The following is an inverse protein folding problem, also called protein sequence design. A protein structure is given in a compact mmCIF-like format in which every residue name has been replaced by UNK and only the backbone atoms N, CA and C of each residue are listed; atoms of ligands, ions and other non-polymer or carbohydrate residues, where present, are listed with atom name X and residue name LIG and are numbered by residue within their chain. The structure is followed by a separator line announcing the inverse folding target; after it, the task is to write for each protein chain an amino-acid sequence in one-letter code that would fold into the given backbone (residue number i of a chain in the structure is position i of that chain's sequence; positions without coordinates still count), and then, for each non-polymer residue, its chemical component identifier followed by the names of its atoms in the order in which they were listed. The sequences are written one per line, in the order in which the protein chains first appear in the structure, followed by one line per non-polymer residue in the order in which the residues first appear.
data_IF_298616254685
#
_entry.id   IF_298616254685
#
_cell.length_a   1.000
_cell.length_b   1.000
_cell.length_c   1.000
_cell.angle_alpha   90.00
_cell.angle_beta   90.00
_cell.angle_gamma   90.00
#
_symmetry.space_group_name_H-M   'P 1'
#
loop_
_entity.id
_entity.type
_entity.pdbx_description
1 polymer ?
#
# COMPACT_ATOMS: atom_id res chain seq x y z
N UNK A 1 -20.07 20.71 -10.56
CA UNK A 1 -18.88 21.27 -11.68
C UNK A 1 -19.07 19.79 -12.98
N UNK A 2 -19.40 20.10 -13.96
CA UNK A 2 -19.63 19.10 -15.31
C UNK A 2 -18.06 19.03 -15.82
N UNK A 3 -17.47 17.89 -15.14
CA UNK A 3 -16.06 17.14 -15.44
C UNK A 3 -16.53 16.75 -17.23
N UNK A 4 -16.64 18.06 -18.06
CA UNK A 4 -16.25 17.52 -19.75
C UNK A 4 -15.22 16.82 -20.25
N UNK A 5 -15.27 15.70 -19.88
CA UNK A 5 -14.10 15.21 -20.50
C UNK A 5 -14.10 13.64 -19.53
N UNK A 6 -12.78 12.53 -20.32
CA UNK A 6 -13.28 11.02 -20.09
C UNK A 6 -13.57 11.05 -18.57
N UNK A 7 -13.32 9.85 -18.17
CA UNK A 7 -13.31 9.62 -16.58
C UNK A 7 -13.40 8.44 -16.67
N UNK A 8 -12.33 7.85 -15.47
CA UNK A 8 -11.96 5.99 -15.38
C UNK A 8 -12.01 5.84 -14.06
N UNK A 9 -12.38 4.20 -13.72
CA UNK A 9 -12.40 3.34 -13.07
C UNK A 9 -11.29 3.00 -12.00
N UNK A 10 -10.82 2.90 -11.61
CA UNK A 10 -9.78 2.88 -10.27
C UNK A 10 -10.30 1.22 -9.28
N UNK A 11 -9.63 0.53 -9.50
CA UNK A 11 -10.13 -0.56 -8.13
C UNK A 11 -8.60 -0.99 -7.60
N UNK A 12 -8.94 -0.87 -6.33
CA UNK A 12 -7.48 -1.31 -5.00
C UNK A 12 -8.53 -2.54 -4.37
N UNK A 13 -7.37 -4.18 -4.78
CA UNK A 13 -8.01 -4.88 -4.17
C UNK A 13 -7.45 -5.16 -3.17
N UNK A 14 -7.18 -5.16 -1.63
CA UNK A 14 -6.25 -5.42 -0.91
C UNK A 14 -6.95 -6.91 -0.02
N UNK A 15 -6.08 -6.95 0.71
CA UNK A 15 -5.89 -8.10 1.54
C UNK A 15 -7.31 -8.95 2.00
N UNK A 16 -8.05 -7.81 2.47
CA UNK A 16 -9.34 -7.92 3.87
C UNK A 16 -10.12 -7.24 2.42
N UNK A 17 -9.76 -6.15 1.61
CA UNK A 17 -10.82 -5.05 1.05
C UNK A 17 -10.99 -4.80 -0.33
N UNK A 18 -12.33 -5.04 -0.98
CA UNK A 18 -11.92 -4.65 -2.22
C UNK A 18 -12.60 -2.73 -2.83
N UNK A 19 -11.66 -1.83 -2.80
CA UNK A 19 -12.38 -0.70 -3.20
C UNK A 19 -12.75 -0.14 -4.62
N UNK A 20 -13.31 0.44 -4.78
CA UNK A 20 -13.60 1.10 -6.11
C UNK A 20 -14.11 2.38 -6.18
N UNK A 21 -13.41 3.23 -7.35
CA UNK A 21 -13.61 4.34 -7.51
C UNK A 21 -13.67 4.99 -8.84
N UNK A 22 -14.90 6.06 -9.12
CA UNK A 22 -14.96 6.60 -10.16
C UNK A 22 -14.36 7.69 -10.50
N UNK A 23 -12.88 8.18 -11.36
CA UNK A 23 -12.03 9.17 -11.35
C UNK A 23 -12.19 10.38 -12.29
N UNK A 24 -12.42 11.15 -12.08
CA UNK A 24 -11.76 12.29 -13.55
C UNK A 24 -10.80 12.39 -13.51
N UNK A 25 -10.28 13.12 -15.04
CA UNK A 25 -9.05 13.35 -15.57
C UNK A 25 -8.20 13.79 -14.84
N UNK A 26 -8.85 14.90 -14.13
CA UNK A 26 -7.96 15.77 -12.89
C UNK A 26 -7.45 14.78 -11.60
N UNK A 27 -8.11 13.35 -11.38
CA UNK A 27 -7.58 12.58 -10.15
C UNK A 27 -8.63 13.05 -8.78
N UNK A 28 -9.77 14.27 -9.58
CA UNK A 28 -11.12 13.74 -8.29
C UNK A 28 -11.55 12.71 -8.20
N UNK A 29 -12.48 12.28 -7.06
CA UNK A 29 -13.04 11.03 -6.70
C UNK A 29 -14.74 11.86 -6.95
N UNK A 30 -15.42 10.95 -7.95
CA UNK A 30 -16.56 10.92 -8.55
C UNK A 30 -17.60 10.59 -7.69
N UNK A 31 -17.19 9.40 -7.81
CA UNK A 31 -18.53 8.38 -6.58
C UNK A 31 -17.22 6.91 -6.24
N UNK A 32 -17.40 6.33 -5.14
CA UNK A 32 -16.83 5.36 -4.30
C UNK A 32 -17.97 4.24 -4.50
N UNK A 33 -17.10 3.20 -4.05
CA UNK A 33 -17.60 1.73 -3.32
C UNK A 33 -16.78 0.61 -2.74
N UNK A 34 -17.12 -0.08 -2.02
CA UNK A 34 -16.23 -0.67 -1.36
C UNK A 34 -16.65 -2.33 -1.05
N UNK A 35 -16.31 -3.33 -1.10
CA UNK A 35 -16.67 -4.01 -0.53
C UNK A 35 -15.53 -4.96 0.69
N UNK A 36 -16.75 -5.71 1.99
CA UNK A 36 -15.78 -6.90 1.91
C UNK A 36 -14.54 -7.76 0.90
N UNK A 37 -13.68 -8.20 1.10
CA UNK A 37 -13.09 -9.28 -0.16
C UNK A 37 -13.60 -10.32 0.10
N UNK A 38 -14.25 -11.15 -0.91
CA UNK A 38 -14.25 -12.88 -0.77
C UNK A 38 -13.36 -13.34 -1.37
N UNK A 39 -12.33 -13.89 0.27
CA UNK A 39 -11.03 -14.23 -0.05
C UNK A 39 -10.55 -15.41 -0.54
N UNK A 40 -12.01 -16.44 0.29
CA UNK A 40 -11.97 -18.18 -0.10
C UNK A 40 -12.18 -18.28 -1.17
N UNK A 41 -13.23 -17.90 -2.24
CA UNK A 41 -13.72 -18.12 -3.50
C UNK A 41 -13.55 -17.35 -4.71
N UNK A 42 -12.51 -17.91 -5.41
CA UNK A 42 -12.17 -16.69 -6.69
C UNK A 42 -13.14 -16.55 -7.51
N UNK A 43 -14.07 -16.88 -7.89
CA UNK A 43 -15.40 -16.76 -8.82
C UNK A 43 -15.61 -15.34 -7.63
N UNK A 44 -16.00 -15.63 -7.02
CA UNK A 44 -17.11 -14.86 -5.55
C UNK A 44 -16.12 -13.67 -5.87
N UNK A 45 -15.03 -13.43 -5.54
CA UNK A 45 -13.75 -12.53 -5.29
C UNK A 45 -14.02 -11.84 -6.67
N UNK A 46 -13.74 -12.61 -7.78
CA UNK A 46 -13.61 -11.74 -9.13
C UNK A 46 -14.94 -11.46 -9.37
N UNK A 47 -16.26 -11.83 -9.33
CA UNK A 47 -17.14 -11.65 -9.33
C UNK A 47 -17.75 -9.63 -8.86
N UNK A 48 -17.01 -9.87 -7.54
CA UNK A 48 -17.11 -8.43 -6.98
C UNK A 48 -16.42 -7.42 -7.90
N UNK A 49 -15.33 -7.85 -8.36
CA UNK A 49 -14.20 -7.12 -9.21
C UNK A 49 -15.25 -6.81 -10.25
N UNK A 50 -16.04 -7.68 -10.91
CA UNK A 50 -17.35 -7.23 -11.90
C UNK A 50 -17.71 -6.37 -11.82
N UNK A 51 -18.85 -6.62 -10.43
CA UNK A 51 -19.69 -5.69 -9.92
C UNK A 51 -19.72 -4.38 -9.63
N UNK A 52 -18.40 -4.63 -8.97
CA UNK A 52 -17.82 -2.89 -8.43
C UNK A 52 -17.46 -2.44 -9.96
N UNK A 53 -16.99 -2.54 -11.00
CA UNK A 53 -16.71 -1.89 -11.97
C UNK A 53 -18.20 -1.52 -12.84
N UNK A 54 -18.78 -2.17 -13.06
CA UNK A 54 -19.97 -2.62 -13.77
C UNK A 54 -20.98 -1.10 -13.16
N UNK A 55 -21.13 -1.09 -11.38
CA UNK A 55 -21.68 -0.43 -10.94
C UNK A 55 -21.31 1.10 -10.82
N UNK A 56 -19.89 1.13 -11.22
CA UNK A 56 -19.08 2.14 -11.56
C UNK A 56 -19.23 2.95 -12.88
N UNK A 57 -19.46 2.07 -13.95
CA UNK A 57 -19.60 2.55 -15.18
C UNK A 57 -21.05 3.15 -15.62
N UNK A 58 -21.75 2.83 -14.83
CA UNK A 58 -23.19 2.36 -15.35
C UNK A 58 -23.89 3.64 -15.05
N UNK A 59 -23.01 4.29 -13.87
CA UNK A 59 -23.47 5.72 -13.40
C UNK A 59 -23.84 7.05 -14.09
N UNK A 60 -24.65 7.01 -13.81
CA UNK A 60 -26.06 8.15 -14.27
C UNK A 60 -24.83 9.96 -14.13
N UNK A 61 -24.13 9.51 -13.29
CA UNK A 61 -23.95 10.89 -12.95
C UNK A 61 -22.53 10.98 -13.31
N UNK A 62 -21.99 10.24 -13.87
CA UNK A 62 -20.28 10.45 -14.34
C UNK A 62 -19.97 11.71 -14.61
N UNK A 63 -20.43 12.88 -15.31
CA UNK A 63 -19.91 13.88 -15.64
C UNK A 63 -19.43 13.74 -17.08
N UNK A 64 -19.26 12.54 -17.68
CA UNK A 64 -18.21 11.75 -18.87
C UNK A 64 -18.40 10.33 -18.93
N UNK A 65 -17.83 10.20 -20.09
CA UNK A 65 -17.63 8.97 -20.55
C UNK A 65 -16.52 8.24 -20.01
N UNK A 66 -16.84 6.51 -19.27
CA UNK A 66 -15.87 5.91 -18.99
C UNK A 66 -14.84 5.44 -20.08
N UNK A 67 -13.77 5.81 -19.73
CA UNK A 67 -12.79 5.26 -20.95
C UNK A 67 -11.74 4.25 -20.28
N UNK A 68 -11.76 3.89 -19.25
CA UNK A 68 -10.82 2.80 -18.91
C UNK A 68 -10.91 2.48 -17.54
N UNK A 69 -10.32 0.93 -16.95
CA UNK A 69 -10.49 0.41 -15.47
C UNK A 69 -8.60 0.44 -15.50
N UNK A 70 -8.68 0.73 -14.35
CA UNK A 70 -7.18 0.64 -13.39
C UNK A 70 -7.27 -0.70 -12.42
N UNK A 71 -6.50 -1.33 -12.43
CA UNK A 71 -6.60 -2.30 -11.25
C UNK A 71 -5.72 -2.54 -10.44
N UNK A 72 -5.93 -2.76 -9.36
CA UNK A 72 -4.11 -2.31 -7.96
C UNK A 72 -4.35 -3.89 -7.26
N UNK A 73 -3.49 -4.53 -7.00
CA UNK A 73 -3.55 -5.84 -6.78
C UNK A 73 -2.47 -5.95 -5.98
N UNK A 74 -2.75 -7.00 -4.53
CA UNK A 74 -1.39 -7.39 -3.51
C UNK A 74 -0.95 -8.17 -4.33
N UNK A 75 0.23 -8.50 -5.26
CA UNK A 75 1.09 -9.14 -5.68
C UNK A 75 2.26 -9.02 -7.07
N UNK A 76 2.86 -9.77 -7.39
CA UNK A 76 3.36 -9.44 -8.63
C UNK A 76 2.65 -9.50 -10.27
N UNK A 77 2.99 -8.54 -10.84
CA UNK A 77 2.45 -8.67 -11.95
C UNK A 77 3.27 -8.68 -13.40
N UNK A 78 3.05 -9.68 -14.09
CA UNK A 78 4.17 -9.80 -15.05
C UNK A 78 3.71 -9.20 -16.23
N UNK A 79 4.71 -7.61 -16.21
CA UNK A 79 4.22 -6.96 -17.52
C UNK A 79 4.14 -7.37 -19.00
N UNK A 80 5.06 -8.36 -19.53
CA UNK A 80 5.11 -8.47 -20.46
C UNK A 80 3.98 -9.83 -20.94
N UNK A 81 3.28 -10.46 -19.84
CA UNK A 81 2.35 -11.37 -20.07
C UNK A 81 1.28 -10.87 -19.96
N UNK A 82 1.33 -9.81 -19.08
CA UNK A 82 0.00 -8.93 -18.26
C UNK A 82 -0.91 -10.31 -17.67
N UNK A 83 -0.05 -10.84 -16.88
CA UNK A 83 -0.85 -11.91 -15.49
C UNK A 83 0.27 -11.67 -14.33
N UNK A 84 -0.65 -12.28 -13.11
CA UNK A 84 0.17 -12.51 -12.07
C UNK A 84 0.53 -13.55 -12.01
N UNK A 85 1.69 -13.54 -10.93
CA UNK A 85 2.28 -14.49 -11.51
C UNK A 85 2.45 -14.76 -9.61
N UNK A 86 2.63 -14.22 -9.20
CA UNK A 86 2.51 -14.41 -7.65
C UNK A 86 1.11 -13.67 -6.59
N UNK A 87 0.53 -13.96 -6.20
CA UNK A 87 -0.91 -13.36 -5.29
C UNK A 87 -0.66 -13.91 -3.74
N UNK A 88 0.28 -14.33 -2.80
CA UNK A 88 0.09 -14.91 -1.66
C UNK A 88 -1.24 -15.01 -0.78
N UNK A 89 -1.53 -12.98 -0.71
CA UNK A 89 -2.83 -12.94 -0.17
C UNK A 89 -4.15 -13.85 -0.55
N UNK A 90 -4.05 -13.88 -1.82
CA UNK A 90 -5.33 -14.30 -2.76
C UNK A 90 -4.97 -14.95 -4.17
N UNK A 91 -4.43 -16.12 -3.23
CA UNK A 91 -3.52 -16.85 -4.44
C UNK A 91 -4.73 -17.64 -5.60
N UNK A 92 -6.11 -17.53 -5.16
CA UNK A 92 -7.41 -18.00 -5.92
C UNK A 92 -7.25 -17.14 -7.15
N UNK A 93 -6.65 -15.94 -7.18
CA UNK A 93 -7.33 -14.85 -8.22
C UNK A 93 -5.85 -15.03 -9.50
N UNK A 94 -4.57 -15.46 -9.20
CA UNK A 94 -3.35 -16.13 -9.57
C UNK A 94 -3.97 -16.67 -11.09
N UNK A 95 -5.16 -17.49 -11.27
CA UNK A 95 -5.18 -18.57 -12.08
C UNK A 95 -6.57 -17.85 -13.32
N UNK A 96 -6.76 -16.52 -12.97
CA UNK A 96 -7.59 -15.44 -13.66
C UNK A 96 -7.08 -14.62 -14.21
N UNK A 97 -7.29 -14.53 -15.83
CA UNK A 97 -6.82 -13.66 -16.51
C UNK A 97 -7.75 -12.04 -16.40
N UNK A 98 -7.13 -11.55 -15.06
CA UNK A 98 -8.05 -10.74 -14.77
C UNK A 98 -8.46 -9.50 -15.59
N UNK A 99 -7.43 -8.99 -16.73
CA UNK A 99 -7.96 -8.15 -17.37
C UNK A 99 -8.45 -8.49 -19.27
N UNK A 100 -8.45 -9.60 -19.43
CA UNK A 100 -9.08 -9.91 -20.32
C UNK A 100 -10.45 -10.04 -20.54
N UNK A 101 -10.65 -11.13 -19.12
CA UNK A 101 -12.28 -11.10 -18.81
C UNK A 101 -12.74 -10.09 -18.10
N UNK A 102 -12.34 -9.18 -17.09
CA UNK A 102 -13.18 -7.69 -16.99
C UNK A 102 -13.52 -6.56 -18.25
N UNK A 103 -12.16 -6.92 -19.07
CA UNK A 103 -11.98 -5.85 -20.13
C UNK A 103 -13.62 -6.46 -21.53
N UNK A 104 -13.80 -7.81 -21.16
CA UNK A 104 -15.14 -8.50 -21.62
C UNK A 104 -15.97 -8.37 -21.02
N UNK A 105 -16.33 -8.52 -19.73
CA UNK A 105 -17.56 -8.21 -19.21
C UNK A 105 -18.03 -6.87 -18.84
N UNK A 106 -16.78 -5.65 -18.82
CA UNK A 106 -17.37 -4.38 -19.12
C UNK A 106 -17.50 -3.40 -20.64
N UNK A 107 -16.76 -4.45 -21.43
CA UNK A 107 -16.40 -3.61 -22.66
C UNK A 107 -15.08 -2.58 -23.03
N UNK A 108 -14.72 -2.41 -21.75
CA UNK A 108 -13.38 -0.92 -21.53
C UNK A 108 -12.26 -1.67 -20.75
N UNK A 109 -11.26 -1.10 -22.15
CA UNK A 109 -9.59 -1.42 -21.86
C UNK A 109 -9.25 -1.45 -20.36
N UNK A 110 -8.81 -2.41 -20.13
CA UNK A 110 -8.23 -2.71 -18.17
C UNK A 110 -7.13 -2.83 -18.28
N UNK A 111 -6.14 -1.81 -17.28
CA UNK A 111 -5.08 -2.32 -17.08
C UNK A 111 -4.71 -2.47 -15.68
N UNK A 112 -3.47 -3.53 -15.51
CA UNK A 112 -3.39 -4.53 -14.16
C UNK A 112 -2.30 -4.08 -13.79
N UNK A 113 -1.85 -3.61 -11.98
CA UNK A 113 -0.61 -3.30 -11.65
C UNK A 113 -0.66 -3.77 -10.31
N UNK A 114 0.22 -3.69 -9.70
CA UNK A 114 1.01 -4.06 -7.93
C UNK A 114 0.04 -3.00 -7.33
N UNK A 115 -0.60 -3.01 -6.18
CA UNK A 115 -1.28 -1.94 -5.87
C UNK A 115 -0.78 -0.76 -4.76
N UNK A 116 0.78 -1.64 -4.32
CA UNK A 116 1.64 -0.52 -4.31
C UNK A 116 2.31 0.40 -5.36
N UNK A 117 2.18 0.21 -6.56
CA UNK A 117 2.31 0.81 -7.64
C UNK A 117 1.55 1.63 -8.48
N UNK A 118 0.25 1.53 -7.70
CA UNK A 118 -0.67 2.06 -8.48
C UNK A 118 -1.26 3.44 -6.83
N UNK A 119 -0.85 3.18 -5.57
CA UNK A 119 -1.19 3.97 -4.48
C UNK A 119 0.48 5.18 -4.99
N UNK A 120 1.66 4.65 -4.97
CA UNK A 120 2.82 5.36 -5.84
C UNK A 120 2.20 6.11 -6.87
N UNK A 121 1.91 5.76 -8.11
CA UNK A 121 0.94 6.59 -9.07
C UNK A 121 -0.11 7.64 -8.76
N UNK A 122 -0.65 7.40 -7.83
CA UNK A 122 -1.81 8.16 -7.21
C UNK A 122 -1.16 9.52 -6.36
N UNK A 123 -0.18 9.10 -5.65
CA UNK A 123 0.30 10.21 -4.64
C UNK A 123 1.35 10.84 -5.79
N UNK A 124 1.82 10.18 -6.85
CA UNK A 124 2.91 11.18 -8.27
C UNK A 124 1.70 12.30 -8.78
N UNK A 125 1.10 11.68 -8.86
CA UNK A 125 0.37 12.43 -9.94
C UNK A 125 -0.83 13.53 -9.05
N UNK A 126 -1.29 13.39 -7.91
CA UNK A 126 -2.34 14.49 -7.27
C UNK A 126 -2.15 14.25 -5.82
N UNK A 127 -0.91 13.97 -5.47
CA UNK A 127 -0.82 13.67 -3.65
C UNK A 127 0.16 14.38 -3.45
N UNK A 128 0.62 13.37 -2.14
CA UNK A 128 2.62 14.11 -1.87
C UNK A 128 3.69 14.57 -2.51
N UNK A 129 3.57 13.24 -3.70
CA UNK A 129 4.50 13.47 -4.45
C UNK A 129 4.76 14.26 -5.88
N UNK A 130 3.51 15.19 -5.70
CA UNK A 130 3.41 15.71 -6.98
C UNK A 130 5.01 17.07 -7.56
N UNK A 131 4.90 17.20 -8.96
CA UNK A 131 6.01 17.30 -9.29
C UNK A 131 7.43 16.95 -8.95
N UNK A 132 7.68 15.89 -8.47
CA UNK A 132 8.28 14.91 -8.06
C UNK A 132 8.78 13.73 -9.64
N UNK A 133 10.38 13.43 -9.53
CA UNK A 133 10.58 12.84 -10.36
C UNK A 133 11.40 11.30 -9.57
N UNK A 134 11.89 11.48 -8.52
CA UNK A 134 12.45 10.17 -7.83
C UNK A 134 12.22 9.88 -6.62
N UNK A 135 11.20 9.33 -6.38
CA UNK A 135 10.22 8.92 -5.48
C UNK A 135 10.71 7.63 -4.88
N UNK A 136 10.46 7.03 -3.42
CA UNK A 136 9.99 5.91 -3.00
C UNK A 136 8.85 5.99 -2.31
N UNK A 137 7.92 5.21 -2.51
CA UNK A 137 6.59 5.13 -1.88
C UNK A 137 6.64 3.74 -1.11
N UNK A 138 6.18 4.26 0.28
CA UNK A 138 5.93 2.67 1.20
C UNK A 138 4.84 3.02 1.60
N UNK A 139 3.81 1.61 1.42
CA UNK A 139 2.59 1.59 2.17
C UNK A 139 2.70 0.28 3.41
N UNK A 140 2.53 0.90 4.57
CA UNK A 140 2.16 0.10 5.59
C UNK A 140 1.14 -0.23 6.26
N UNK A 141 0.93 -1.69 6.28
CA UNK A 141 -0.62 -2.02 6.37
C UNK A 141 -0.71 -3.20 7.14
N UNK A 142 -1.39 -4.09 5.98
CA UNK A 142 -1.48 -6.07 6.44
C UNK A 142 0.13 -6.82 6.25
N UNK A 143 0.56 -6.05 5.02
CA UNK A 143 1.95 -6.34 4.65
C UNK A 143 2.47 -4.69 4.37
N UNK A 144 3.22 -4.79 4.04
CA UNK A 144 4.76 -3.63 3.73
C UNK A 144 4.86 -3.84 2.14
N UNK A 145 4.71 -3.00 1.32
CA UNK A 145 4.66 -2.93 -0.25
C UNK A 145 5.10 -1.40 -0.34
N UNK A 146 5.87 -1.22 -1.83
CA UNK A 146 6.72 -0.22 -2.11
C UNK A 146 6.62 0.10 -3.86
N UNK A 147 6.48 1.39 -4.22
CA UNK A 147 6.19 1.97 -5.62
C UNK A 147 7.73 2.96 -5.48
N UNK A 148 8.52 2.60 -6.60
CA UNK A 148 9.38 3.31 -7.25
C UNK A 148 9.55 3.92 -8.37
N UNK A 149 9.48 5.20 -8.26
CA UNK A 149 9.75 5.86 -9.59
C UNK A 149 10.45 6.91 -9.83
N UNK A 150 11.22 6.80 -10.97
CA UNK A 150 12.36 6.73 -11.38
C UNK A 150 11.78 7.41 -12.86
N UNK A 151 12.51 8.77 -12.89
CA UNK A 151 12.49 10.16 -14.03
C UNK A 151 10.80 10.20 -14.27
N UNK A 152 9.92 10.07 -12.93
CA UNK A 152 8.75 10.43 -13.12
C UNK A 152 8.01 9.62 -13.28
N UNK A 153 8.03 8.48 -13.53
CA UNK A 153 7.70 6.80 -14.17
C UNK A 153 7.84 5.83 -12.96
N UNK A 154 6.82 5.34 -13.08
CA UNK A 154 6.95 4.03 -12.50
C UNK A 154 7.93 2.87 -12.52
N UNK A 155 8.85 2.52 -12.21
CA UNK A 155 10.14 1.60 -12.33
C UNK A 155 9.86 0.38 -11.56
N UNK A 156 9.43 -0.80 -13.16
CA UNK A 156 8.77 -1.97 -12.53
C UNK A 156 9.82 -3.15 -12.79
N UNK A 157 11.27 -2.37 -12.94
CA UNK A 157 12.44 -3.76 -13.14
C UNK A 157 12.28 -4.25 -14.14
N UNK A 158 12.53 -5.44 -14.82
CA UNK A 158 12.77 -6.04 -15.52
C UNK A 158 11.95 -7.14 -16.26
N UNK A 159 11.01 -7.48 -14.98
CA UNK A 159 9.97 -8.18 -15.02
C UNK A 159 8.75 -7.85 -14.74
N UNK A 160 8.95 -6.38 -13.86
CA UNK A 160 7.78 -6.19 -13.23
C UNK A 160 7.66 -6.27 -11.86
N UNK A 161 8.38 -6.59 -11.11
CA UNK A 161 8.33 -7.32 -9.75
C UNK A 161 9.48 -6.24 -9.22
N UNK A 162 9.80 -5.18 -9.26
CA UNK A 162 10.14 -4.31 -8.18
C UNK A 162 9.75 -3.93 -7.39
N UNK A 163 10.48 -2.85 -6.67
CA UNK A 163 9.24 -2.75 -5.06
C UNK A 163 9.23 -3.47 -3.85
N UNK A 164 9.89 -4.68 -3.86
CA UNK A 164 9.53 -6.17 -2.72
C UNK A 164 10.38 -5.05 -1.70
N UNK A 165 10.02 -4.19 -1.27
CA UNK A 165 10.59 -3.39 0.23
C UNK A 165 10.69 -4.47 1.21
N UNK A 166 9.61 -4.73 1.96
CA UNK A 166 9.09 -5.29 2.87
C UNK A 166 9.53 -7.00 3.02
N UNK A 167 9.88 -7.08 1.66
CA UNK A 167 10.62 -8.56 1.84
C UNK A 167 12.53 -8.30 1.82
N UNK A 168 12.78 -7.21 2.11
CA UNK A 168 14.14 -6.92 2.25
C UNK A 168 14.60 -7.77 3.73
N UNK A 169 15.63 -8.22 4.04
CA UNK A 169 16.44 -8.84 5.30
C UNK A 169 16.72 -7.71 5.40
N UNK A 170 15.86 -7.78 7.16
CA UNK A 170 16.59 -6.11 8.20
C UNK A 170 16.83 -7.24 9.70
N UNK A 171 16.54 -8.06 9.64
CA UNK A 171 16.73 -8.81 11.14
C UNK A 171 17.28 -10.58 10.43
N UNK A 172 18.72 -10.54 10.07
CA UNK A 172 18.86 -12.12 9.70
C UNK A 172 19.05 -13.32 10.70
N UNK A 173 18.69 -12.83 12.13
CA UNK A 173 18.47 -13.68 12.98
C UNK A 173 16.94 -13.91 13.48
N UNK A 174 16.04 -13.18 12.43
CA UNK A 174 14.23 -12.66 12.72
C UNK A 174 14.12 -14.00 12.71
N UNK A 175 12.49 -13.87 12.26
CA UNK A 175 11.70 -14.83 12.28
C UNK A 175 11.31 -15.14 10.99
N UNK A 176 10.88 -16.31 10.60
CA UNK A 176 10.17 -16.81 9.08
C UNK A 176 8.88 -15.43 8.58
N UNK A 177 9.34 -15.30 7.40
CA UNK A 177 8.73 -14.38 6.50
C UNK A 177 7.44 -15.33 5.61
N UNK A 178 6.11 -15.40 5.40
CA UNK A 178 5.17 -15.83 4.44
C UNK A 178 6.18 -16.19 3.01
N UNK A 179 6.84 -15.31 2.68
CA UNK A 179 7.73 -15.23 1.24
C UNK A 179 8.68 -16.21 1.24
N UNK A 180 9.29 -17.42 2.47
CA UNK A 180 9.96 -18.15 2.67
C UNK A 180 11.12 -17.35 3.09
N UNK A 181 11.37 -16.52 3.24
CA UNK A 181 12.44 -15.66 3.53
C UNK A 181 12.79 -15.54 5.08
N UNK A 182 14.06 -15.07 5.56
CA UNK A 182 14.02 -15.07 7.20
C UNK A 182 14.51 -13.29 7.49
N UNK A 183 13.50 -12.52 8.36
CA UNK A 183 14.04 -11.45 9.08
C UNK A 183 13.91 -10.12 8.07
N UNK A 184 12.20 -9.96 7.51
CA UNK A 184 12.03 -9.20 6.19
C UNK A 184 11.61 -8.25 7.30
N UNK A 185 11.25 -6.73 6.24
CA UNK A 185 10.89 -5.95 7.46
C UNK A 185 9.60 -6.19 7.37
N UNK A 186 8.83 -7.23 6.77
CA UNK A 186 7.42 -7.18 7.14
C UNK A 186 7.64 -7.33 8.15
N UNK A 187 8.23 -8.64 8.68
CA UNK A 187 7.77 -9.26 9.88
C UNK A 187 8.29 -8.23 11.28
N UNK A 188 8.43 -7.05 10.72
CA UNK A 188 8.61 -6.45 12.00
C UNK A 188 7.96 -5.04 12.30
N UNK A 189 7.80 -4.71 11.20
CA UNK A 189 6.83 -3.50 10.72
C UNK A 189 5.76 -3.23 10.43
N UNK A 190 5.02 -4.63 9.71
CA UNK A 190 3.71 -4.56 9.21
C UNK A 190 2.64 -4.42 10.39
N UNK A 191 1.52 -4.10 10.30
CA UNK A 191 0.45 -4.20 11.75
C UNK A 191 -0.20 -5.26 12.41
N UNK A 192 -0.22 -6.41 11.89
CA UNK A 192 -0.32 -7.85 12.50
C UNK A 192 1.12 -8.21 13.07
N UNK A 193 2.62 -7.60 12.83
CA UNK A 193 3.90 -8.09 13.72
C UNK A 193 3.94 -7.23 14.40
N UNK A 194 3.66 -5.84 14.17
CA UNK A 194 4.14 -4.72 15.26
C UNK A 194 2.99 -5.42 16.66
N UNK A 195 1.36 -5.66 15.87
CA UNK A 195 0.98 -6.45 17.39
C UNK A 195 1.38 -7.58 17.90
N UNK A 196 1.50 -8.50 16.75
CA UNK A 196 2.85 -9.84 17.60
C UNK A 196 3.56 -9.63 18.56
N UNK A 197 4.54 -8.68 18.24
CA UNK A 197 5.99 -8.40 18.87
C UNK A 197 5.03 -7.14 20.28
N UNK A 198 3.94 -7.11 20.48
CA UNK A 198 3.54 -6.25 21.68
C UNK A 198 2.87 -7.15 22.22
N UNK A 199 2.33 -8.12 21.86
CA UNK A 199 1.53 -9.55 22.42
C UNK A 199 3.23 -10.06 22.80
N UNK A 200 4.12 -10.60 22.84
CA UNK A 200 5.15 -11.21 23.09
C UNK A 200 5.59 -9.85 24.59
N UNK A 201 5.73 -9.05 23.66
CA UNK A 201 6.53 -7.89 25.37
C UNK A 201 5.03 -7.75 26.34
N UNK A 202 3.87 -7.71 26.63
CA UNK A 202 2.82 -8.29 27.19
C UNK A 202 3.16 -9.33 28.47
N UNK A 203 3.63 -10.21 27.67
CA UNK A 203 3.63 -11.95 28.83
C UNK A 203 4.77 -11.05 29.93
N UNK A 204 5.88 -10.32 29.31
CA UNK A 204 6.70 -9.94 30.55
C UNK A 204 6.82 -9.10 31.04
N UNK A 205 5.95 -7.50 30.77
CA UNK A 205 5.62 -6.39 31.43
C UNK A 205 3.76 -6.28 30.99
N UNK A 206 3.36 -6.29 32.19
CA UNK A 206 1.73 -6.11 32.78
C UNK A 206 1.73 -4.97 33.17
N UNK A 207 2.62 -4.12 33.08
CA UNK A 207 1.84 -2.57 33.84
C UNK A 207 1.18 -1.50 32.34
N UNK A 208 1.76 -2.43 31.34
CA UNK A 208 0.94 -1.75 30.57
C UNK A 208 -0.63 -1.47 30.27
N UNK A 209 -1.12 -0.14 29.99
CA UNK A 209 -3.24 -0.58 29.58
C UNK A 209 -3.47 -1.59 29.11
N UNK A 210 -2.30 -1.90 27.72
CA UNK A 210 -2.95 -2.94 26.38
C UNK A 210 -2.99 -4.42 27.35
N UNK A 211 -3.02 -4.23 28.32
CA UNK A 211 -2.92 -5.41 29.65
C UNK A 211 -4.42 -6.70 29.54
N UNK A 212 -4.88 -5.37 29.55
CA UNK A 212 -6.56 -5.08 29.81
C UNK A 212 -7.23 -5.21 28.35
N UNK A 213 -6.79 -5.00 27.60
CA UNK A 213 -7.66 -5.28 25.85
C UNK A 213 -6.75 -6.92 25.63
N UNK A 214 -5.71 -7.12 25.94
CA UNK A 214 -5.53 -8.88 26.29
C UNK A 214 -6.23 -9.43 26.99
N UNK A 215 -6.71 -9.34 27.62
CA UNK A 215 -7.76 -9.94 28.56
C UNK A 215 -8.63 -10.89 28.66
N UNK A 216 -9.77 -9.99 27.52
CA UNK A 216 -10.92 -10.99 26.55
C UNK A 216 -9.98 -11.87 25.89
N UNK A 217 -10.04 -12.98 25.79
CA UNK A 217 -9.54 -13.37 24.84
C UNK A 217 -10.11 -13.44 23.21
N UNK A 218 -11.18 -12.95 23.27
CA UNK A 218 -12.09 -12.58 22.72
C UNK A 218 -12.05 -11.25 21.57
N UNK A 219 -11.05 -10.26 21.82
CA UNK A 219 -10.97 -9.31 21.35
C UNK A 219 -9.32 -9.28 20.81
N UNK A 220 -9.06 -9.37 19.40
CA UNK A 220 -7.17 -8.76 18.94
C UNK A 220 -7.66 -7.59 18.93
N UNK A 221 -6.54 -6.81 19.93
CA UNK A 221 -5.68 -6.00 19.73
C UNK A 221 -5.15 -5.71 18.80
N UNK A 222 -4.94 -4.40 17.96
CA UNK A 222 -4.77 -3.78 16.20
C UNK A 222 -3.62 -2.86 16.56
N UNK A 223 -3.18 -3.29 15.63
CA UNK A 223 -1.87 -1.57 15.40
C UNK A 223 -2.43 0.10 15.75
N UNK A 224 -3.68 0.24 15.59
CA UNK A 224 -4.05 1.41 16.28
C UNK A 224 -4.19 1.39 17.41
N UNK A 225 -4.67 -0.03 18.70
CA UNK A 225 -4.92 -0.10 19.32
C UNK A 225 -3.69 0.56 20.58
N UNK A 226 -2.77 0.06 19.71
CA UNK A 226 -1.31 0.42 20.24
C UNK A 226 -0.64 1.70 19.87
N UNK A 227 -0.70 2.77 18.63
CA UNK A 227 -0.86 3.84 18.84
C UNK A 227 -1.32 4.82 19.34
N UNK A 228 -2.75 4.50 19.70
CA UNK A 228 -3.59 5.19 21.04
C UNK A 228 -2.85 5.14 21.99
N UNK A 229 -2.61 3.98 22.80
CA UNK A 229 -1.93 3.64 23.78
C UNK A 229 -1.13 4.10 24.19
N UNK A 230 0.07 4.31 23.17
CA UNK A 230 1.69 5.25 22.96
C UNK A 230 1.15 6.92 23.22
N UNK A 231 0.05 7.23 22.27
CA UNK A 231 -0.81 8.75 22.58
C UNK A 231 -0.87 8.95 23.99
N UNK A 232 -1.85 8.06 24.48
CA UNK A 232 -2.15 8.22 25.99
C UNK A 232 -0.82 7.94 27.01
N UNK A 233 0.79 8.26 26.91
CA UNK A 233 1.44 7.54 27.29
C UNK A 233 1.71 5.90 27.91
N UNK A 234 1.07 5.30 27.20
CA UNK A 234 1.64 4.42 27.80
C UNK A 234 3.23 3.53 26.88
N UNK A 235 3.87 3.85 28.08
CA UNK A 235 5.09 3.35 27.54
C UNK A 235 5.67 2.53 27.02
N UNK A 236 5.26 1.25 27.23
CA UNK A 236 5.55 0.09 26.84
C UNK A 236 5.07 0.08 24.88
N UNK A 237 4.09 0.43 24.76
CA UNK A 237 3.61 0.94 23.46
C UNK A 237 3.88 2.10 22.57
N UNK A 238 4.98 3.31 23.24
CA UNK A 238 5.56 3.74 22.98
C UNK A 238 6.97 3.36 22.05
N UNK A 239 7.39 2.54 23.10
CA UNK A 239 8.60 1.87 22.62
C UNK A 239 8.13 0.95 21.43
N UNK A 240 7.34 0.04 21.17
CA UNK A 240 6.94 -0.54 20.39
C UNK A 240 7.27 0.25 19.03
N UNK A 241 5.86 1.55 18.63
CA UNK A 241 5.97 2.22 17.98
C UNK A 241 7.58 2.84 17.26
N UNK A 242 8.32 3.14 18.31
CA UNK A 242 9.37 3.79 18.40
C UNK A 242 10.70 2.63 17.30
N UNK A 243 10.49 1.67 17.88
CA UNK A 243 11.33 0.39 17.48
C UNK A 243 10.60 0.67 16.11
N UNK A 244 9.32 0.09 15.68
CA UNK A 244 9.18 0.15 14.39
C UNK A 244 9.76 0.97 13.42
N UNK A 245 9.42 2.00 13.61
CA UNK A 245 10.03 3.31 13.36
C UNK A 245 11.65 3.59 13.10
N UNK A 246 12.25 2.72 13.83
CA UNK A 246 13.77 2.36 13.88
C UNK A 246 14.09 1.53 13.30
N UNK A 247 13.16 0.26 12.63
CA UNK A 247 13.21 -0.70 11.38
C UNK A 247 13.14 -0.44 10.25
N UNK A 248 11.87 0.65 10.29
CA UNK A 248 11.71 1.35 8.98
C UNK A 248 12.79 2.32 8.60
N UNK A 249 13.44 3.24 9.43
CA UNK A 249 14.40 3.47 8.87
C UNK A 249 15.98 2.93 8.82
N UNK A 250 16.40 2.41 9.39
CA UNK A 250 17.14 1.53 8.69
C UNK A 250 17.01 0.86 7.26
N UNK A 251 16.05 0.31 6.78
CA UNK A 251 15.43 -0.24 5.59
C UNK A 251 15.48 1.31 4.79
N UNK A 252 14.84 2.32 5.25
CA UNK A 252 14.89 3.38 4.18
C UNK A 252 16.61 4.18 3.91
N UNK A 253 17.11 3.71 4.70
CA UNK A 253 18.33 4.15 5.21
C UNK A 253 19.41 3.86 3.72
N UNK A 254 19.18 2.60 3.82
CA UNK A 254 19.56 1.33 2.79
C UNK A 254 19.43 2.00 1.03
N UNK A 255 17.96 2.27 0.67
CA UNK A 255 17.23 2.64 -0.08
C UNK A 255 17.58 4.00 -0.71
N UNK A 256 17.90 5.06 -0.04
CA UNK A 256 18.67 6.33 -0.37
C UNK A 256 19.88 6.46 -0.03
N UNK A 257 20.64 5.56 0.68
CA UNK A 257 21.74 5.41 -0.11
C UNK A 257 22.18 4.38 -1.34
N UNK A 258 21.17 3.95 -1.80
CA UNK A 258 21.54 2.97 -2.74
C UNK A 258 20.59 3.76 -4.36
N UNK A 259 19.67 4.36 -4.25
CA UNK A 259 19.27 5.28 -5.12
C UNK A 259 19.08 6.44 -5.15
N UNK A 260 19.80 7.01 -4.10
CA UNK A 260 19.43 8.82 -3.92
C UNK A 260 17.91 9.38 -4.67
N UNK A 261 17.30 8.92 -4.31
CA UNK A 261 15.45 9.59 -4.56
C UNK A 261 15.93 10.82 -3.49
N UNK A 262 14.51 11.76 -4.20
CA UNK A 262 14.50 13.31 -3.34
C UNK A 262 13.26 13.22 -3.20
N UNK A 263 12.41 11.86 -2.32
CA UNK A 263 11.58 11.70 -1.72
C UNK A 263 11.11 10.52 -1.52
N UNK A 264 10.64 10.52 -0.13
CA UNK A 264 10.06 9.12 0.67
C UNK A 264 9.04 9.50 0.98
N UNK A 265 7.94 9.10 0.39
CA UNK A 265 6.26 8.87 0.96
C UNK A 265 5.64 8.17 1.51
N UNK A 266 5.43 7.65 2.79
CA UNK A 266 4.82 6.97 3.73
C UNK A 266 3.24 6.98 4.07
N UNK A 267 3.28 5.77 3.51
CA UNK A 267 1.41 5.47 3.59
C UNK A 267 0.91 4.34 4.35
N UNK A 268 -0.57 3.98 4.02
CA UNK A 268 -1.12 2.68 5.33
C UNK A 268 -1.58 3.23 6.00
N UNK A 269 -2.64 2.08 6.81
CA UNK A 269 -2.88 2.52 8.18
C UNK A 269 -2.23 2.46 9.17
N UNK A 270 -0.75 2.16 9.19
CA UNK A 270 -0.11 2.41 10.57
C UNK A 270 0.16 3.62 10.42
N UNK A 271 0.80 4.05 9.60
CA UNK A 271 1.33 5.28 9.21
C UNK A 271 0.11 7.07 9.89
N UNK A 272 -1.16 6.05 10.05
CA UNK A 272 -1.87 7.19 11.12
C UNK A 272 -1.64 7.27 12.76
N UNK A 273 -0.53 6.41 12.92
CA UNK A 273 0.26 6.40 14.46
C UNK A 273 1.17 7.78 14.37
N UNK A 274 1.32 8.04 12.83
CA UNK A 274 1.72 9.86 12.68
C UNK A 274 3.45 9.97 13.13
N UNK A 275 3.48 10.91 13.99
CA UNK A 275 4.45 11.24 14.65
C UNK A 275 5.22 10.42 15.66
N UNK A 276 4.38 9.26 16.04
CA UNK A 276 4.90 7.87 17.30
C UNK A 276 5.66 7.30 16.12
N UNK A 277 5.92 7.14 14.58
CA UNK A 277 6.31 6.10 13.89
C UNK A 277 7.24 7.23 12.65
N UNK A 278 7.04 8.23 12.30
CA UNK A 278 7.85 8.90 11.38
C UNK A 278 8.69 9.80 11.95
N UNK A 279 8.41 10.12 13.24
CA UNK A 279 10.08 10.75 14.13
C UNK A 279 10.91 9.73 14.38
N UNK A 280 10.89 8.44 14.82
CA UNK A 280 11.99 7.67 14.97
C UNK A 280 12.46 7.44 13.46
N UNK A 281 11.75 7.00 12.67
CA UNK A 281 12.12 6.77 11.13
C UNK A 281 12.92 7.50 10.68
N UNK A 282 12.56 9.04 10.51
CA UNK A 282 13.49 10.00 10.44
C UNK A 282 15.20 9.86 11.00
N UNK A 283 14.98 10.15 12.25
CA UNK A 283 15.79 10.08 13.19
C UNK A 283 16.98 8.87 12.43
N UNK A 284 16.24 7.51 12.99
CA UNK A 284 17.28 6.39 12.12
C UNK A 284 18.12 6.42 10.83
N UNK A 285 16.94 6.92 10.22
CA UNK A 285 17.40 7.12 8.75
C UNK A 285 18.42 8.28 8.23
N UNK A 286 18.47 9.52 9.32
CA UNK A 286 19.50 10.49 9.07
C UNK A 286 20.73 9.89 9.81
N UNK A 287 20.87 9.01 11.11
CA UNK A 287 22.06 8.33 11.88
C UNK A 287 22.65 7.13 10.55
N UNK A 288 22.03 6.47 9.28
CA UNK A 288 22.88 5.39 9.06
C UNK A 288 22.89 6.21 7.20
N UNK A 289 22.06 6.90 6.43
CA UNK A 289 22.55 7.29 5.54
C UNK A 289 23.29 8.14 5.06
N UNK A 290 24.17 8.52 4.55
CA UNK A 290 25.31 8.87 4.13
C UNK A 290 24.15 10.42 4.08
N UNK A 291 25.16 11.46 4.87
CA UNK A 291 24.88 12.62 4.81
C UNK A 291 24.04 13.57 3.83
N UNK A 292 25.17 13.65 2.86
CA UNK A 292 24.86 14.50 1.23
C UNK A 292 22.82 13.84 0.38
N UNK A 293 23.20 12.18 1.19
CA UNK A 293 21.52 11.52 0.21
C UNK A 293 20.90 11.72 1.17
N UNK A 294 21.02 11.84 2.87
CA UNK A 294 19.97 12.40 3.56
C UNK A 294 19.35 13.65 3.40
N UNK A 295 20.13 14.48 2.87
CA UNK A 295 19.70 16.00 3.22
C UNK A 295 19.13 16.55 2.12
N UNK A 296 19.49 15.71 0.61
CA UNK A 296 18.91 15.35 -0.75
C UNK A 296 17.28 15.07 -0.73
N UNK A 297 16.70 14.08 0.87
CA UNK A 297 15.82 13.63 0.52
C UNK A 297 14.93 14.08 1.36
N UNK A 298 13.24 14.42 1.20
CA UNK A 298 12.39 14.82 2.15
C UNK A 298 11.46 13.17 2.60
N UNK A 299 11.03 12.75 3.96
CA UNK A 299 10.21 11.77 4.22
C UNK A 299 9.40 12.82 4.68
N UNK A 300 7.96 12.49 4.28
CA UNK A 300 6.68 12.69 4.31
C UNK A 300 6.15 11.29 4.29
N UNK A 301 4.54 11.67 5.01
CA UNK A 301 3.67 11.22 5.11
C UNK A 301 2.56 11.56 3.67
N UNK A 302 1.88 10.18 3.15
CA UNK A 302 1.16 10.36 2.06
C UNK A 302 -0.25 10.77 2.22
N UNK A 303 -0.47 11.85 0.89
CA UNK A 303 -1.62 12.77 1.05
C UNK A 303 -3.33 12.07 0.94
N UNK A 304 -2.77 10.95 -0.23
CA UNK A 304 -4.08 10.32 -0.43
C UNK A 304 -4.74 9.42 0.62
N UNK A 305 -4.37 8.70 1.51
CA UNK A 305 -4.20 8.10 2.37
C UNK A 305 -4.78 6.43 1.79
N UNK A 306 -6.07 6.16 2.08
CA UNK A 306 -6.54 4.70 1.83
C UNK A 306 -7.12 4.87 0.21
N UNK A 307 -7.26 6.11 0.01
CA UNK A 307 -7.76 6.19 -1.35
C UNK A 307 -6.73 6.27 -2.93
N UNK A 308 -5.18 6.05 -2.16
CA UNK A 308 -4.35 6.23 -3.25
C UNK A 308 -4.04 5.27 -4.43
N UNK A 309 -4.70 4.14 -3.68
CA UNK A 309 -4.65 2.66 -4.55
C UNK A 309 -5.40 2.69 -5.71
N UNK A 310 -7.06 3.02 -5.56
CA UNK A 310 -7.90 3.20 -6.44
C UNK A 310 -7.32 4.32 -7.28
N UNK A 311 -7.09 6.22 -6.96
CA UNK A 311 -6.76 7.37 -7.56
C UNK A 311 -5.42 6.78 -8.61
N UNK A 312 -4.86 5.67 -8.23
CA UNK A 312 -3.36 5.44 -8.76
C UNK A 312 -3.94 5.08 -9.80
N UNK A 313 -4.41 3.56 -9.58
CA UNK A 313 -4.91 2.86 -10.63
C UNK A 313 -5.64 3.21 -11.85
N UNK A 314 -6.86 4.33 -11.73
CA UNK A 314 -7.85 4.85 -12.31
C UNK A 314 -6.54 6.00 -13.30
N UNK A 315 -6.09 6.47 -12.53
CA UNK A 315 -4.54 7.12 -13.53
C UNK A 315 -3.87 6.69 -14.62
N UNK A 316 -3.25 5.46 -14.15
CA UNK A 316 -2.52 4.55 -14.80
C UNK A 316 -3.84 4.12 -15.94
N UNK A 317 -5.03 4.32 -15.91
CA UNK A 317 -5.53 3.55 -16.88
C UNK A 317 -6.01 4.78 -17.74
N UNK A 318 -5.99 5.84 -17.25
CA UNK A 318 -5.89 7.23 -18.12
C UNK A 318 -4.91 7.51 -19.01
N UNK A 319 -3.47 7.13 -18.45
CA UNK A 319 -2.06 7.39 -19.55
C UNK A 319 -1.41 6.11 -19.84
N UNK A 320 -2.31 5.22 -19.76
CA UNK A 320 -1.16 3.77 -20.49
C UNK A 320 -2.24 2.76 -21.00
N UNK A 321 -3.78 3.51 -21.28
CA UNK A 321 -5.00 2.56 -22.01
C UNK A 321 -4.54 2.87 -23.60
N UNK A 322 -4.82 1.88 -24.60
CA UNK A 322 -3.98 1.92 -25.57
C UNK A 322 -4.89 3.01 -26.37
#
# INVERSE_FOLDING_TARGET
MTTNGPVFIGIDLGGSTLKGALISHSGDIIQETRFEAAQKEPDALFGQVVEAALGLRDNKNAGGEVAGIGVGIPGLVNRKTNRIEVMPSLPALSQIDITTELSRETGLPVILDNDANAAAYGELQVGAARDRHEVFFVTLGQGIGAGLIVNGQIYRGAAGFAGEFGHMTIDPEGIECVCGNIGCLETIASGPNIVRRTRERLYRDRTSSLSRLAIPRDREFTAEDIAHAASEGDEMAQVMMERTGMFLGIALAAVINLLNVEMVVLGGGVMDAGDLILKPTIKETRRRAFPPSFNSCEIVIAKLGSTAGMIGAALMARDQAP
#
